data_IF_647340199008
#
_entry.id   IF_647340199008
#
_cell.length_a   1.000
_cell.length_b   1.000
_cell.length_c   1.000
_cell.angle_alpha   90.00
_cell.angle_beta   90.00
_cell.angle_gamma   90.00
#
_symmetry.space_group_name_H-M   'P 1'
#
loop_
_entity.id
_entity.type
_entity.pdbx_description
1 polymer ?
#
# COMPACT_ATOMS: atom_id res chain seq x y z
N UNK A 1 -12.70 -51.49 -36.79
CA UNK A 1 -10.96 -52.42 -37.31
C UNK A 1 -10.19 -50.85 -37.46
N UNK A 2 -9.09 -50.67 -36.63
CA UNK A 2 -7.79 -50.94 -36.33
C UNK A 2 -6.87 -50.35 -37.21
N UNK A 3 -6.16 -49.70 -37.02
CA UNK A 3 -4.65 -49.63 -36.59
C UNK A 3 -4.07 -48.04 -36.08
N UNK A 4 -3.59 -47.88 -34.88
CA UNK A 4 -2.62 -47.83 -34.04
C UNK A 4 -1.33 -47.86 -35.14
N UNK A 5 -0.38 -47.04 -34.69
CA UNK A 5 0.78 -46.34 -34.74
C UNK A 5 1.45 -45.86 -33.25
N UNK A 6 2.40 -46.25 -32.82
CA UNK A 6 2.69 -46.05 -31.81
C UNK A 6 4.06 -46.34 -31.85
N UNK A 7 4.68 -44.98 -30.99
CA UNK A 7 6.25 -44.99 -30.68
C UNK A 7 7.51 -45.28 -31.97
N UNK A 8 8.18 -44.69 -31.56
CA UNK A 8 9.51 -44.69 -32.15
C UNK A 8 10.37 -43.10 -30.98
N UNK A 9 11.10 -44.16 -30.35
CA UNK A 9 12.41 -43.40 -29.69
C UNK A 9 12.42 -41.88 -28.98
N UNK A 10 12.52 -41.39 -27.64
CA UNK A 10 13.49 -41.03 -26.96
C UNK A 10 15.00 -41.69 -26.63
N UNK A 11 15.88 -41.17 -25.98
CA UNK A 11 16.26 -39.75 -26.07
C UNK A 11 17.79 -39.94 -25.90
N UNK A 12 18.53 -38.55 -26.68
CA UNK A 12 19.85 -38.52 -26.46
C UNK A 12 20.36 -37.08 -26.62
N UNK A 13 20.40 -35.91 -26.66
CA UNK A 13 21.65 -35.49 -25.12
C UNK A 13 22.23 -34.16 -25.11
N UNK A 14 22.17 -33.06 -24.14
CA UNK A 14 22.59 -32.19 -23.93
C UNK A 14 22.49 -30.34 -24.98
N UNK A 15 22.89 -29.45 -23.93
CA UNK A 15 23.04 -28.95 -22.53
C UNK A 15 21.59 -28.01 -22.40
N UNK A 16 21.65 -28.32 -20.93
CA UNK A 16 20.76 -27.02 -20.19
C UNK A 16 21.80 -25.70 -20.16
N UNK A 17 21.19 -24.60 -20.57
CA UNK A 17 21.92 -23.49 -20.06
C UNK A 17 20.83 -22.67 -19.43
N UNK A 18 20.74 -22.31 -18.49
CA UNK A 18 19.84 -21.99 -17.04
C UNK A 18 20.14 -20.25 -17.65
N UNK A 19 18.75 -19.61 -18.16
CA UNK A 19 18.36 -18.43 -17.84
C UNK A 19 17.11 -18.24 -17.39
N UNK A 20 16.94 -18.32 -16.12
CA UNK A 20 16.35 -17.32 -15.06
C UNK A 20 15.67 -16.12 -15.64
N UNK A 21 14.48 -16.48 -16.63
CA UNK A 21 14.02 -15.12 -16.74
C UNK A 21 12.83 -14.75 -15.69
N UNK A 22 13.38 -14.08 -14.98
CA UNK A 22 12.79 -13.46 -13.34
C UNK A 22 11.60 -12.41 -14.21
N UNK A 23 10.43 -13.28 -14.53
CA UNK A 23 9.61 -12.62 -15.04
C UNK A 23 8.64 -12.23 -13.70
N UNK A 24 8.69 -11.18 -13.88
CA UNK A 24 8.29 -10.01 -12.81
C UNK A 24 6.10 -10.33 -13.24
N UNK A 25 6.16 -10.98 -12.66
CA UNK A 25 4.31 -10.67 -12.47
C UNK A 25 3.96 -10.10 -11.08
N UNK A 26 4.21 -8.76 -11.17
CA UNK A 26 3.44 -7.85 -9.94
C UNK A 26 1.95 -7.92 -10.19
N UNK A 27 1.37 -9.10 -9.91
CA UNK A 27 -0.35 -9.56 -9.79
C UNK A 27 -0.18 -9.46 -8.16
N UNK A 28 -0.26 -8.49 -7.48
CA UNK A 28 -0.60 -8.99 -5.85
C UNK A 28 -1.67 -9.77 -5.78
N UNK A 29 -0.94 -11.00 -5.13
CA UNK A 29 -1.66 -12.12 -4.35
C UNK A 29 -1.69 -11.79 -3.12
N UNK A 30 -3.28 -11.00 -3.14
CA UNK A 30 -3.85 -10.91 -1.78
C UNK A 30 -3.56 -12.48 -0.77
N UNK A 31 -3.12 -12.48 0.33
CA UNK A 31 -2.60 -13.42 0.76
C UNK A 31 -4.32 -13.93 1.21
N UNK A 32 -4.14 -15.38 0.96
CA UNK A 32 -5.56 -16.14 1.20
C UNK A 32 -6.08 -15.95 2.96
N UNK A 33 -5.19 -15.20 3.66
CA UNK A 33 -5.54 -14.72 4.90
C UNK A 33 -6.31 -13.22 4.95
N UNK A 34 -5.48 -12.41 4.10
CA UNK A 34 -6.53 -10.98 3.96
C UNK A 34 -8.01 -11.16 3.11
N UNK A 35 -7.99 -11.79 2.15
CA UNK A 35 -9.11 -11.95 1.32
C UNK A 35 -10.44 -12.85 2.31
N UNK A 36 -10.07 -13.81 2.92
CA UNK A 36 -11.22 -14.27 4.12
C UNK A 36 -11.37 -13.28 5.16
N UNK A 37 -10.17 -12.56 5.68
CA UNK A 37 -11.00 -11.42 6.31
C UNK A 37 -11.55 -10.25 6.02
N UNK A 38 -11.13 -9.87 4.74
CA UNK A 38 -12.18 -9.03 3.72
C UNK A 38 -13.73 -9.48 3.14
N UNK A 39 -13.59 -10.55 3.13
CA UNK A 39 -15.26 -11.27 3.14
C UNK A 39 -15.93 -10.83 4.20
N UNK A 40 -15.02 -11.47 5.04
CA UNK A 40 -15.87 -11.37 6.87
C UNK A 40 -16.28 -10.18 7.21
N UNK A 41 -15.45 -9.39 6.27
CA UNK A 41 -15.78 -7.93 7.01
C UNK A 41 -16.52 -6.95 6.49
N UNK A 42 -16.99 -7.37 4.98
CA UNK A 42 -18.30 -7.50 4.47
C UNK A 42 -19.46 -8.39 4.85
N UNK A 43 -19.58 -9.77 5.25
CA UNK A 43 -20.07 -10.40 5.65
C UNK A 43 -21.22 -9.83 6.91
N UNK A 44 -20.00 -9.31 7.67
CA UNK A 44 -20.45 -8.61 9.45
C UNK A 44 -20.77 -7.11 8.95
N UNK A 45 -20.55 -6.43 8.16
CA UNK A 45 -21.23 -5.02 7.77
C UNK A 45 -22.77 -5.69 7.21
N UNK A 46 -23.39 -6.60 6.40
CA UNK A 46 -24.33 -6.53 6.54
C UNK A 46 -25.24 -7.44 7.63
N UNK A 47 -24.61 -8.33 8.39
CA UNK A 47 -25.24 -8.84 9.28
C UNK A 47 -25.84 -7.50 10.39
N UNK A 48 -24.50 -6.68 10.34
CA UNK A 48 -24.38 -5.64 11.24
C UNK A 48 -26.07 -4.28 10.75
N UNK A 49 -25.74 -4.31 9.60
CA UNK A 49 -26.81 -3.94 9.00
C UNK A 49 -28.95 -4.53 9.14
N UNK A 50 -28.30 -5.88 8.94
CA UNK A 50 -29.48 -6.65 9.39
C UNK A 50 -30.30 -6.32 10.65
N UNK A 51 -29.46 -6.66 11.70
CA UNK A 51 -29.50 -6.18 13.38
C UNK A 51 -30.34 -5.07 13.44
N UNK A 52 -29.59 -3.97 12.97
CA UNK A 52 -30.07 -2.49 13.18
C UNK A 52 -31.25 -1.79 12.29
N UNK A 53 -31.60 -2.55 11.56
CA UNK A 53 -32.23 -1.75 10.14
C UNK A 53 -33.23 -2.98 9.81
N UNK A 54 -33.74 -3.36 10.45
CA UNK A 54 -34.79 -5.03 9.81
C UNK A 54 -35.69 -5.04 9.33
N UNK A 55 -36.69 -3.94 9.48
CA UNK A 55 -37.43 -3.80 8.39
C UNK A 55 -37.55 -3.32 6.78
N UNK A 56 -36.12 -2.17 7.06
CA UNK A 56 -35.93 -1.48 5.59
C UNK A 56 -35.10 -2.92 4.98
N UNK A 57 -33.94 -3.27 5.81
CA UNK A 57 -32.96 -4.34 5.48
C UNK A 57 -33.85 -5.52 4.67
N UNK A 58 -34.96 -5.88 4.99
CA UNK A 58 -35.63 -7.40 4.79
C UNK A 58 -36.82 -6.73 3.28
N UNK A 59 -37.14 -5.26 3.17
CA UNK A 59 -37.69 -4.83 1.87
C UNK A 59 -36.41 -4.62 0.60
N UNK A 60 -35.46 -4.45 1.33
CA UNK A 60 -33.93 -4.02 -0.19
C UNK A 60 -33.83 -5.37 -0.09
N UNK A 61 -33.03 -6.32 0.45
CA UNK A 61 -32.67 -7.32 0.51
C UNK A 61 -33.48 -8.68 0.63
N UNK A 62 -34.27 -8.67 1.05
CA UNK A 62 -35.15 -9.93 1.67
C UNK A 62 -35.10 -11.22 1.19
N UNK A 63 -34.34 -11.34 -0.27
CA UNK A 63 -34.46 -12.28 -0.73
C UNK A 63 -32.70 -13.38 -0.76
N UNK A 64 -32.31 -14.30 -0.56
CA UNK A 64 -30.89 -15.10 -0.96
C UNK A 64 -30.08 -14.21 -2.37
N UNK A 65 -31.00 -14.31 -3.27
CA UNK A 65 -30.64 -13.80 -4.60
C UNK A 65 -29.88 -12.23 -4.31
N UNK A 66 -30.92 -11.25 -3.76
CA UNK A 66 -30.66 -10.12 -4.05
C UNK A 66 -29.32 -10.20 -2.68
N UNK A 67 -29.64 -10.22 -1.89
CA UNK A 67 -28.67 -10.17 -0.81
C UNK A 67 -27.33 -10.67 -1.44
N UNK A 68 -27.21 -11.98 -2.02
CA UNK A 68 -25.77 -12.33 -2.47
C UNK A 68 -25.13 -10.99 -3.41
N UNK A 69 -26.34 -10.94 -4.59
CA UNK A 69 -25.00 -9.34 -5.44
C UNK A 69 -25.31 -8.69 -4.18
N UNK A 70 -25.75 -7.86 -3.36
CA UNK A 70 -25.77 -6.32 -2.94
C UNK A 70 -24.26 -6.90 -2.06
N UNK A 71 -24.02 -8.16 -1.73
CA UNK A 71 -22.56 -8.24 -0.58
C UNK A 71 -21.46 -8.37 -2.03
N UNK A 72 -21.66 -9.02 -3.65
CA UNK A 72 -20.72 -8.77 -4.03
C UNK A 72 -20.32 -7.65 -4.57
N UNK A 73 -21.62 -6.23 -5.12
CA UNK A 73 -21.43 -5.14 -5.65
C UNK A 73 -21.28 -4.39 -4.55
N UNK A 74 -21.35 -4.60 -3.25
CA UNK A 74 -20.59 -3.41 -2.23
C UNK A 74 -18.87 -4.03 -1.77
N UNK A 75 -18.92 -5.33 -1.84
CA UNK A 75 -17.38 -6.24 -1.58
C UNK A 75 -16.61 -5.41 -3.18
N UNK A 76 -17.09 -5.10 -4.32
CA UNK A 76 -16.42 -5.47 -5.49
C UNK A 76 -15.90 -2.96 -4.99
N UNK A 77 -16.91 -2.41 -4.78
CA UNK A 77 -16.71 -1.00 -4.69
C UNK A 77 -15.86 -0.55 -3.18
N UNK A 78 -15.80 -1.69 -1.95
CA UNK A 78 -15.46 -1.33 -1.06
C UNK A 78 -13.82 -2.24 -1.53
N UNK A 79 -13.62 -2.72 -2.36
CA UNK A 79 -12.19 -3.49 -1.90
C UNK A 79 -10.86 -2.73 -1.92
N UNK A 80 -10.74 -1.40 -1.91
CA UNK A 80 -9.71 -0.53 -1.57
C UNK A 80 -9.65 -0.11 0.00
N UNK A 81 -10.64 -0.82 0.71
CA UNK A 81 -10.83 -0.16 2.07
C UNK A 81 -10.04 -1.55 2.31
N UNK A 82 -9.31 -1.54 4.17
CA UNK A 82 -9.57 -2.40 4.80
C UNK A 82 -10.51 -2.73 5.18
N UNK A 83 -10.26 -4.37 6.08
CA UNK A 83 -10.88 -4.73 6.81
C UNK A 83 -11.53 -3.75 8.12
N UNK A 84 -10.75 -3.38 8.44
CA UNK A 84 -11.01 -2.47 10.19
C UNK A 84 -11.36 -1.55 9.87
N UNK A 85 -11.05 -0.72 8.57
CA UNK A 85 -11.60 0.90 7.62
C UNK A 85 -12.99 0.54 7.89
N UNK A 86 -13.82 -0.86 7.01
CA UNK A 86 -14.84 -1.42 6.87
C UNK A 86 -15.92 -1.66 8.22
N UNK A 87 -15.65 -2.26 9.29
CA UNK A 87 -15.83 -2.26 10.42
C UNK A 87 -16.28 -1.14 11.35
N UNK A 88 -15.17 -0.42 11.21
CA UNK A 88 -15.20 1.32 11.89
C UNK A 88 -15.92 2.27 10.97
N UNK A 89 -16.24 1.89 9.81
CA UNK A 89 -17.33 2.99 9.04
C UNK A 89 -18.72 2.25 9.49
N UNK A 90 -18.72 0.81 9.28
CA UNK A 90 -20.17 0.60 9.83
C UNK A 90 -20.93 0.49 11.05
N UNK A 91 -19.47 0.74 12.26
CA UNK A 91 -20.00 1.31 13.49
C UNK A 91 -20.74 3.04 13.36
N UNK A 92 -19.83 3.45 12.74
CA UNK A 92 -20.31 4.96 12.47
C UNK A 92 -21.84 4.60 11.58
N UNK A 93 -22.02 4.83 10.70
CA UNK A 93 -23.33 5.01 10.00
C UNK A 93 -24.35 4.19 10.72
N UNK A 94 -24.03 3.75 11.73
CA UNK A 94 -25.35 2.74 12.49
C UNK A 94 -25.57 3.58 13.23
N UNK A 95 -24.89 4.49 13.77
CA UNK A 95 -24.05 5.43 15.17
C UNK A 95 -25.31 6.71 14.22
N UNK A 96 -24.94 7.14 13.44
CA UNK A 96 -25.14 8.51 12.69
C UNK A 96 -26.35 8.34 12.15
N UNK A 97 -27.10 7.10 11.18
CA UNK A 97 -27.94 7.07 10.41
C UNK A 97 -29.21 6.45 10.60
N UNK A 98 -30.47 7.00 10.71
CA UNK A 98 -32.01 6.92 11.34
C UNK A 98 -32.65 6.23 10.51
N UNK A 99 -31.36 5.77 9.20
CA UNK A 99 -32.15 5.06 8.27
C UNK A 99 -30.96 3.93 7.82
N UNK A 100 -31.50 2.74 6.72
CA UNK A 100 -30.40 1.91 6.54
C UNK A 100 -29.32 2.89 5.33
N UNK A 101 -28.71 2.67 5.75
CA UNK A 101 -27.54 3.56 4.60
C UNK A 101 -27.14 3.20 3.52
N UNK A 102 -27.18 3.88 2.22
CA UNK A 102 -26.38 3.75 1.24
C UNK A 102 -24.89 2.82 1.52
N UNK A 103 -24.68 2.31 0.48
CA UNK A 103 -23.20 2.28 -0.47
C UNK A 103 -22.65 3.63 -0.05
N UNK A 104 -22.89 4.57 -0.77
CA UNK A 104 -22.12 5.71 -0.38
C UNK A 104 -22.18 6.68 0.66
N UNK A 105 -22.56 6.41 1.83
CA UNK A 105 -22.51 6.83 3.16
C UNK A 105 -21.41 5.99 3.91
N UNK A 106 -21.84 4.82 3.86
CA UNK A 106 -20.70 3.89 3.88
C UNK A 106 -19.43 3.82 3.15
N UNK A 107 -18.91 4.18 2.26
CA UNK A 107 -17.99 4.83 1.29
C UNK A 107 -17.31 6.43 2.19
N UNK A 108 -18.12 7.04 1.95
CA UNK A 108 -17.63 8.18 3.11
C UNK A 108 -17.85 8.50 4.40
N UNK A 109 -18.46 7.70 5.15
CA UNK A 109 -17.17 6.62 6.39
C UNK A 109 -16.23 5.79 6.78
N UNK A 110 -15.63 5.07 5.70
CA UNK A 110 -14.64 4.53 5.41
C UNK A 110 -13.72 5.30 5.21
N UNK A 111 -14.12 6.72 3.86
CA UNK A 111 -12.74 8.02 3.82
C UNK A 111 -12.41 8.52 5.37
N UNK A 112 -13.35 8.70 5.76
CA UNK A 112 -13.14 9.32 7.31
C UNK A 112 -12.47 8.82 8.02
N UNK A 113 -12.74 7.22 8.04
CA UNK A 113 -12.05 5.98 8.88
C UNK A 113 -10.26 5.91 8.36
N UNK A 114 -10.31 6.18 7.40
CA UNK A 114 -8.97 6.38 6.84
C UNK A 114 -7.94 7.33 7.18
N UNK A 115 -8.13 8.62 7.19
CA UNK A 115 -7.97 9.73 8.27
C UNK A 115 -7.71 9.36 9.38
N UNK A 116 -8.65 8.64 10.36
CA UNK A 116 -8.20 7.76 11.09
C UNK A 116 -6.93 6.33 11.49
N UNK A 117 -6.44 6.05 10.66
CA UNK A 117 -5.43 5.24 10.23
C UNK A 117 -4.15 5.47 10.41
N UNK A 118 -3.87 6.08 11.09
CA UNK A 118 -2.70 6.95 12.00
C UNK A 118 -1.54 7.68 10.79
N UNK A 119 -2.32 7.98 9.59
CA UNK A 119 -1.32 8.62 8.34
C UNK A 119 -1.38 10.08 9.12
N UNK A 120 -0.54 10.93 9.08
CA UNK A 120 -0.81 12.04 10.09
C UNK A 120 -1.13 12.86 8.74
N UNK A 121 -1.62 13.97 9.08
CA UNK A 121 -1.62 15.41 7.72
C UNK A 121 0.24 15.68 7.02
N UNK A 122 -0.55 16.47 6.06
CA UNK A 122 0.95 16.36 5.31
C UNK A 122 1.66 17.41 6.08
N UNK A 123 1.21 18.33 6.65
CA UNK A 123 1.76 19.22 7.82
C UNK A 123 2.48 18.71 9.31
N UNK A 124 1.61 17.32 9.77
CA UNK A 124 2.41 16.83 10.78
C UNK A 124 3.75 15.88 10.07
N UNK A 125 3.42 15.24 9.62
CA UNK A 125 4.52 14.77 8.31
C UNK A 125 6.07 15.20 8.40
N UNK A 126 5.12 16.11 7.58
CA UNK A 126 6.71 17.34 7.38
C UNK A 126 7.30 18.14 9.09
N UNK A 127 6.80 17.91 9.65
CA UNK A 127 7.36 18.90 10.87
C UNK A 127 8.40 17.36 11.63
N UNK A 128 7.64 16.27 11.46
CA UNK A 128 8.01 15.07 11.97
C UNK A 128 9.44 14.89 11.40
N UNK A 129 9.09 14.77 10.02
CA UNK A 129 10.53 14.91 9.22
C UNK A 129 11.44 15.90 9.17
N UNK A 130 11.21 17.20 9.93
CA UNK A 130 12.54 17.87 10.20
C UNK A 130 12.63 18.02 11.43
N UNK A 131 12.33 17.30 12.46
CA UNK A 131 12.55 16.84 13.83
C UNK A 131 13.73 15.64 13.87
N UNK A 132 13.06 14.58 12.43
CA UNK A 132 13.90 13.61 12.73
C UNK A 132 15.62 13.84 12.74
N UNK A 133 16.81 12.92 13.54
CA UNK A 133 17.87 13.64 13.86
C UNK A 133 18.11 11.60 13.33
N UNK A 134 19.92 12.10 13.12
CA UNK A 134 20.82 11.09 12.70
C UNK A 134 20.92 10.03 13.65
N UNK A 135 20.59 8.35 13.50
CA UNK A 135 20.18 7.76 12.77
C UNK A 135 18.88 7.45 12.33
N UNK A 136 18.40 8.52 11.13
CA UNK A 136 17.02 8.06 10.69
C UNK A 136 16.25 6.99 10.81
N UNK A 137 16.81 6.37 10.48
CA UNK A 137 16.32 4.61 10.74
C UNK A 137 15.98 3.57 11.55
N UNK A 138 16.58 4.52 12.86
CA UNK A 138 16.10 3.87 13.97
C UNK A 138 15.47 4.89 14.80
N UNK A 139 14.56 6.06 14.33
CA UNK A 139 13.66 7.08 14.13
C UNK A 139 12.50 6.27 14.64
N UNK A 140 11.89 6.79 15.35
CA UNK A 140 9.89 5.83 15.78
C UNK A 140 9.07 6.48 14.88
N UNK A 141 9.15 6.61 13.84
CA UNK A 141 8.09 6.75 12.74
C UNK A 141 6.63 6.62 12.72
N UNK A 142 5.98 7.84 12.69
CA UNK A 142 4.39 7.51 12.39
C UNK A 142 4.07 6.60 11.80
N UNK A 143 4.19 7.05 10.50
CA UNK A 143 4.05 6.08 9.23
C UNK A 143 5.67 5.80 8.59
N UNK A 144 5.67 4.68 7.91
CA UNK A 144 7.09 4.98 7.16
C UNK A 144 7.17 5.92 5.91
N UNK A 145 5.62 5.96 5.62
CA UNK A 145 5.75 7.12 4.17
C UNK A 145 7.01 8.28 4.66
N UNK A 146 6.65 8.51 5.58
CA UNK A 146 7.33 10.08 6.39
C UNK A 146 8.38 10.13 5.82
N UNK A 147 8.96 8.61 6.12
CA UNK A 147 10.71 8.20 5.88
C UNK A 147 11.56 8.29 4.74
N UNK A 148 10.22 7.83 3.28
CA UNK A 148 10.28 7.69 2.30
C UNK A 148 10.51 8.83 1.51
N UNK A 149 9.13 9.68 2.11
CA UNK A 149 9.12 11.05 1.27
C UNK A 149 10.13 11.90 1.89
N UNK A 150 10.69 12.04 3.12
CA UNK A 150 11.72 13.14 3.13
C UNK A 150 12.78 12.14 3.06
N UNK A 151 13.15 11.02 2.85
CA UNK A 151 14.57 10.62 2.17
C UNK A 151 14.16 10.66 -0.14
N UNK A 152 13.42 10.74 -0.45
CA UNK A 152 13.12 10.92 -2.00
C UNK A 152 13.24 12.71 -2.05
N UNK A 153 12.94 13.69 -1.01
CA UNK A 153 13.34 15.19 -1.27
C UNK A 153 14.29 15.17 -0.69
N UNK A 154 15.00 14.46 -0.10
CA UNK A 154 16.43 14.78 0.90
C UNK A 154 15.91 15.90 1.95
N UNK A 155 17.05 15.48 2.71
CA UNK A 155 17.49 15.47 4.19
C UNK A 155 17.65 16.98 4.24
N UNK A 156 18.44 17.31 3.59
CA UNK A 156 19.29 18.82 4.02
C UNK A 156 18.09 19.59 3.60
N UNK A 157 17.48 19.64 2.49
CA UNK A 157 16.17 20.17 2.04
C UNK A 157 15.17 20.53 3.06
N UNK A 158 15.30 19.95 3.74
CA UNK A 158 13.78 19.40 4.60
C UNK A 158 13.99 20.32 6.00
N UNK A 159 15.47 20.18 6.15
CA UNK A 159 15.92 20.96 7.59
C UNK A 159 16.43 22.23 7.33
N UNK A 160 16.43 22.68 6.13
CA UNK A 160 16.75 24.04 5.50
C UNK A 160 15.31 25.06 5.83
N UNK A 161 15.83 25.86 6.98
CA UNK A 161 14.63 26.72 7.46
C UNK A 161 13.79 27.90 6.44
N UNK A 162 14.93 28.08 5.29
CA UNK A 162 14.35 29.37 4.43
C UNK A 162 13.80 29.20 2.80
N UNK A 163 13.44 28.00 2.65
CA UNK A 163 12.75 27.63 1.52
C UNK A 163 11.18 27.09 1.85
N UNK A 164 10.25 28.01 0.99
CA UNK A 164 8.78 28.19 0.99
C UNK A 164 8.35 27.20 0.01
N UNK A 165 9.66 26.28 -0.94
CA UNK A 165 8.86 25.68 -1.71
C UNK A 165 9.14 23.99 -0.94
N UNK A 166 10.26 24.02 0.00
CA UNK A 166 10.47 22.27 0.62
C UNK A 166 9.15 22.32 0.75
N UNK A 167 7.95 22.76 1.36
CA UNK A 167 6.79 22.14 1.90
C UNK A 167 6.67 21.49 1.04
N UNK A 168 6.04 22.60 0.03
CA UNK A 168 5.04 22.61 -1.35
C UNK A 168 6.04 20.48 -2.08
N UNK A 169 7.02 20.76 -2.17
CA UNK A 169 7.97 19.75 -2.73
C UNK A 169 7.43 18.50 -1.91
N UNK A 170 7.61 18.68 -0.46
CA UNK A 170 7.23 17.42 0.10
C UNK A 170 5.75 16.85 0.42
N UNK A 171 4.78 17.60 0.19
CA UNK A 171 3.95 17.78 0.05
C UNK A 171 3.22 16.68 -0.81
N UNK A 172 4.00 17.57 -2.46
CA UNK A 172 3.63 16.35 -3.14
C UNK A 172 3.98 14.81 -3.61
N UNK A 173 4.96 14.99 -3.11
CA UNK A 173 5.85 13.43 -3.07
C UNK A 173 4.95 12.66 -1.56
N UNK A 174 5.02 13.66 -0.52
CA UNK A 174 3.95 12.82 0.48
C UNK A 174 2.79 12.36 0.38
N UNK A 175 1.76 13.14 -0.63
CA UNK A 175 1.01 12.79 -1.64
C UNK A 175 0.69 11.73 -2.13
N UNK A 176 1.75 11.53 -3.08
CA UNK A 176 2.09 10.48 -3.71
C UNK A 176 2.22 9.04 -2.98
N UNK A 177 3.19 9.41 -1.76
CA UNK A 177 2.96 7.66 -1.29
C UNK A 177 2.11 7.66 -0.44
N UNK A 178 1.69 8.69 0.10
CA UNK A 178 0.12 8.31 1.16
C UNK A 178 -0.80 7.70 0.30
N UNK A 179 -1.52 7.81 -1.14
CA UNK A 179 -2.25 7.19 -2.01
C UNK A 179 -1.59 5.73 -2.51
N UNK A 180 -0.22 5.68 -2.68
CA UNK A 180 0.11 4.43 -2.86
C UNK A 180 0.25 3.37 -1.70
N UNK A 181 0.20 3.97 -0.27
CA UNK A 181 -0.13 2.94 1.15
C UNK A 181 -1.87 2.82 1.13
N UNK A 182 -2.53 3.99 0.65
CA UNK A 182 -4.10 3.64 0.70
C UNK A 182 -4.10 2.22 -0.66
N UNK A 183 -3.32 2.27 -1.91
CA UNK A 183 -3.76 0.99 -2.76
C UNK A 183 -3.13 -0.45 -2.08
N UNK A 184 -2.56 -0.01 -1.11
CA UNK A 184 -2.13 -1.40 -0.11
C UNK A 184 -0.02 -1.77 -0.35
N UNK A 185 -0.03 -0.55 -0.77
CA UNK A 185 1.67 -0.87 -0.93
C UNK A 185 2.48 -0.94 0.55
N UNK A 186 3.11 -1.86 0.93
CA UNK A 186 4.06 -1.97 1.93
C UNK A 186 5.33 -1.16 2.05
N UNK A 187 5.08 -0.39 2.95
CA UNK A 187 6.63 0.41 3.04
C UNK A 187 7.25 -0.02 4.37
N UNK A 188 8.10 -0.20 4.28
CA UNK A 188 9.57 -0.92 5.21
C UNK A 188 10.58 -0.15 5.53
N UNK A 189 11.35 0.32 6.19
CA UNK A 189 12.56 1.04 6.72
C UNK A 189 13.58 0.07 6.72
N UNK A 190 13.57 -1.30 6.83
CA UNK A 190 14.33 -2.35 7.45
C UNK A 190 15.21 -2.89 6.42
N UNK A 191 14.62 -2.30 5.17
CA UNK A 191 15.26 -3.41 3.75
C UNK A 191 16.99 -2.38 4.18
N UNK A 192 17.50 -3.09 4.24
CA UNK A 192 19.54 -3.26 4.22
C UNK A 192 19.18 -2.62 2.30
N UNK A 193 19.46 -1.95 1.87
CA UNK A 193 20.34 -1.31 0.46
C UNK A 193 21.68 -1.71 1.18
N UNK A 194 22.20 -2.28 -0.13
CA UNK A 194 23.88 -3.38 -0.29
C UNK A 194 24.62 -1.71 0.15
N UNK A 195 25.25 -1.04 1.74
CA UNK A 195 26.49 -0.82 1.03
C UNK A 195 26.92 -0.37 -0.10
N UNK A 196 26.62 0.69 -0.54
CA UNK A 196 27.97 0.95 -1.71
C UNK A 196 29.11 0.83 -0.88
N UNK A 197 30.28 0.16 -1.42
CA UNK A 197 31.31 -0.21 -0.80
C UNK A 197 31.93 1.47 -1.29
N UNK A 198 31.74 2.43 0.13
CA UNK A 198 32.63 3.82 0.00
C UNK A 198 33.95 3.80 -0.63
N UNK A 199 34.13 3.17 -1.38
CA UNK A 199 35.83 2.77 -1.89
C UNK A 199 36.51 4.44 -0.95
N UNK A 200 37.40 3.70 -0.15
CA UNK A 200 38.30 5.17 0.39
C UNK A 200 38.89 6.24 -0.39
N UNK A 201 38.31 7.34 0.03
CA UNK A 201 39.08 8.16 -1.38
C UNK A 201 40.16 8.06 -2.15
N UNK A 202 40.48 7.83 -3.56
CA UNK A 202 41.85 6.95 -3.85
C UNK A 202 42.53 8.40 -4.12
N UNK A 203 43.67 8.88 -3.02
CA UNK A 203 44.29 9.79 -3.20
C UNK A 203 45.52 9.78 -4.42
N UNK A 204 46.11 8.59 -4.50
CA UNK A 204 46.71 8.81 -5.77
C UNK A 204 46.16 9.21 -7.22
N UNK A 205 44.90 8.61 -7.87
CA UNK A 205 44.19 9.12 -8.51
C UNK A 205 43.83 11.01 -8.07
N UNK A 206 43.37 11.49 -7.32
CA UNK A 206 42.95 12.80 -6.97
C UNK A 206 44.03 13.71 -7.44
N UNK A 207 45.77 13.06 -7.06
CA UNK A 207 47.10 13.48 -7.38
C UNK A 207 47.53 13.74 -8.71
N UNK A 208 47.12 12.54 -9.69
CA UNK A 208 47.68 12.36 -11.09
C UNK A 208 46.12 12.97 -11.65
N UNK A 209 44.89 13.65 -10.83
CA UNK A 209 43.86 14.63 -11.31
C UNK A 209 44.48 15.78 -11.67
N UNK A 210 45.31 16.21 -10.45
CA UNK A 210 45.37 17.75 -10.35
C UNK A 210 46.65 17.96 -10.99
N UNK A 211 47.40 17.07 -11.20
CA UNK A 211 48.64 17.20 -12.08
C UNK A 211 48.27 17.18 -13.72
N UNK A 212 47.24 16.41 -14.14
CA UNK A 212 47.30 16.65 -15.29
C UNK A 212 46.35 18.10 -15.59
N UNK A 213 45.49 18.42 -15.07
CA UNK A 213 44.75 19.57 -14.82
C UNK A 213 45.88 21.06 -14.63
N UNK A 214 46.87 21.17 -14.41
CA UNK A 214 47.80 22.01 -13.59
C UNK A 214 46.94 22.98 -12.29
N UNK A 215 46.56 22.02 -11.80
CA UNK A 215 46.06 22.51 -10.18
C UNK A 215 46.73 22.30 -8.99
#
# INVERSE_FOLDING_TARGET
MTKKLKDIMNPENFPKNSMKELKMNHGQKISSSERKAFIKAIDNLFLKLELSYHYQFYKVFGTDKRLKEAKRLWAESLKRYSPTCIYSATETVVKTNDYLPTLTEVIKACGESIDTLNIPSTQEAFIEAQKSSAPRKEYNWTTPIIYWAAREVGWDIINSSNNPNTFKLFSKVYARLANKMNEGQSFDISVEEPKAEVKPLDKELLKNLRKKHNL
#
